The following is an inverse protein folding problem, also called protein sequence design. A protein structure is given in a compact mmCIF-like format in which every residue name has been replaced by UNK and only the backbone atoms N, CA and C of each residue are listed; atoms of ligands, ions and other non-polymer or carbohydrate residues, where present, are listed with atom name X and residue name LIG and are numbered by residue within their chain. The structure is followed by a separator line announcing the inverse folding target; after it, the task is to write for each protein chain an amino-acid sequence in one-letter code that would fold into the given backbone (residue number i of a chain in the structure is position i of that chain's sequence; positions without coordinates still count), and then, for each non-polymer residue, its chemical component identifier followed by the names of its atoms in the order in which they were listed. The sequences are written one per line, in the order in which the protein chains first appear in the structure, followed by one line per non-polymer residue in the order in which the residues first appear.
data_IF_098419664641
#
_entry.id   IF_098419664641
#
_cell.length_a   1.000
_cell.length_b   1.000
_cell.length_c   1.000
_cell.angle_alpha   90.00
_cell.angle_beta   90.00
_cell.angle_gamma   90.00
#
_symmetry.space_group_name_H-M   'P 1'
#
loop_
_entity.id
_entity.type
_entity.pdbx_description
1 polymer ?
#
# COMPACT_ATOMS: atom_id res chain seq x y z
N UNK A 1 8.20 -0.54 -8.15
CA UNK A 1 9.27 0.23 -7.45
C UNK A 1 10.95 -0.43 -7.52
N UNK A 2 11.89 0.36 -8.09
CA UNK A 2 13.24 -0.82 -8.17
C UNK A 2 13.71 -0.19 -6.37
N UNK A 3 14.53 -1.03 -6.13
CA UNK A 3 14.73 -1.42 -4.60
C UNK A 3 16.27 -1.73 -4.64
N UNK A 4 17.17 -1.70 -3.49
CA UNK A 4 18.26 -2.13 -3.18
C UNK A 4 18.59 -3.29 -3.82
N UNK A 5 19.64 -3.51 -4.61
CA UNK A 5 20.00 -5.33 -5.13
C UNK A 5 19.32 -5.53 -6.02
N UNK A 6 19.16 -4.98 -7.03
CA UNK A 6 18.39 -5.74 -8.17
C UNK A 6 16.95 -5.82 -8.21
N UNK A 7 16.52 -5.93 -6.41
CA UNK A 7 15.21 -6.06 -5.92
C UNK A 7 14.34 -5.41 -6.78
N UNK A 8 13.00 -5.42 -7.25
CA UNK A 8 11.31 -4.99 -7.64
C UNK A 8 10.81 -5.10 -6.81
N UNK A 9 9.97 -4.07 -6.14
CA UNK A 9 8.58 -4.39 -5.43
C UNK A 9 7.83 -3.89 -6.58
N UNK A 10 6.41 -5.00 -6.19
CA UNK A 10 4.97 -5.01 -7.14
C UNK A 10 4.12 -4.24 -6.06
N UNK A 11 3.36 -3.22 -5.95
CA UNK A 11 2.45 -2.90 -5.29
C UNK A 11 0.51 -2.95 -6.40
N UNK A 12 -0.09 -3.74 -5.54
CA UNK A 12 -1.45 -3.79 -6.42
C UNK A 12 -2.76 -3.04 -4.74
N UNK A 13 -3.45 -2.17 -5.42
CA UNK A 13 -4.75 -1.93 -4.44
C UNK A 13 -5.57 -1.74 -4.75
N UNK A 14 -6.54 -1.39 -4.11
CA UNK A 14 -8.19 -0.59 -4.17
C UNK A 14 -8.66 0.07 -3.52
N UNK A 15 -9.01 0.93 -3.83
CA UNK A 15 -9.69 2.19 -2.64
C UNK A 15 -11.43 1.93 -2.47
N UNK A 16 -12.25 1.81 -2.00
CA UNK A 16 -13.58 2.24 -2.02
C UNK A 16 -14.00 3.48 -2.53
N UNK A 17 -15.03 3.64 -2.94
CA UNK A 17 -15.69 4.73 -3.91
C UNK A 17 -15.26 4.92 -5.57
N UNK A 18 -15.36 6.19 -5.43
CA UNK A 18 -15.08 6.77 -7.67
C UNK A 18 -15.25 8.14 -7.29
N UNK A 19 -14.06 8.23 -8.30
CA UNK A 19 -14.13 9.88 -8.38
C UNK A 19 -13.01 10.61 -8.05
N UNK A 20 -12.68 11.67 -7.83
CA UNK A 20 -11.47 12.35 -7.58
C UNK A 20 -11.29 12.01 -6.11
N UNK A 21 -11.74 11.50 -5.09
CA UNK A 21 -11.49 11.70 -3.78
C UNK A 21 -11.02 10.27 -3.85
N UNK A 22 -11.20 9.26 -4.21
CA UNK A 22 -10.72 7.93 -4.37
C UNK A 22 -9.57 8.10 -5.22
N UNK A 23 -9.53 8.72 -5.84
CA UNK A 23 -8.10 9.18 -7.01
C UNK A 23 -7.11 9.97 -6.18
N UNK A 24 -7.53 11.00 -5.19
CA UNK A 24 -6.60 11.57 -4.50
C UNK A 24 -5.72 10.96 -3.04
N UNK A 25 -7.09 9.57 -2.53
CA UNK A 25 -6.47 8.69 -1.79
C UNK A 25 -5.65 7.14 -2.31
N UNK A 26 -6.31 7.48 -3.27
CA UNK A 26 -5.02 5.85 -4.10
C UNK A 26 -3.42 6.95 -4.46
N UNK A 27 -3.26 7.90 -4.82
CA UNK A 27 -1.92 9.00 -5.18
C UNK A 27 -1.69 9.11 -3.55
N UNK A 28 -2.34 9.92 -2.30
CA UNK A 28 -1.50 9.70 -1.62
C UNK A 28 -1.02 8.60 -1.41
N UNK A 29 -1.78 6.97 -0.99
CA UNK A 29 -1.09 5.47 -0.37
C UNK A 29 -0.25 5.26 -1.78
N UNK A 30 -0.27 5.24 -2.72
CA UNK A 30 0.90 4.99 -3.87
C UNK A 30 1.87 6.02 -3.41
N UNK A 31 2.32 7.38 -3.12
CA UNK A 31 3.36 7.74 -2.82
C UNK A 31 4.14 7.60 -1.21
N UNK A 32 3.13 7.29 -0.11
CA UNK A 32 3.43 6.29 1.00
C UNK A 32 4.32 4.95 1.04
N UNK A 33 3.78 4.52 0.24
CA UNK A 33 4.17 3.14 -0.21
C UNK A 33 5.77 3.14 -1.12
N UNK A 34 5.70 4.16 -1.92
CA UNK A 34 7.04 4.08 -2.34
C UNK A 34 8.24 4.85 -0.96
N UNK A 35 7.86 6.06 -0.32
CA UNK A 35 8.78 6.29 0.74
C UNK A 35 8.66 5.33 1.08
N UNK A 36 7.88 3.95 2.18
CA UNK A 36 8.59 3.14 2.77
C UNK A 36 8.90 1.83 2.13
N UNK A 37 8.94 1.50 0.62
CA UNK A 37 9.67 0.55 0.41
C UNK A 37 11.38 1.33 -0.34
N UNK A 38 11.69 2.63 -0.19
CA UNK A 38 12.82 3.06 0.05
C UNK A 38 13.88 2.60 1.27
N UNK A 39 12.83 2.29 2.07
CA UNK A 39 13.61 2.06 3.60
C UNK A 39 14.05 0.46 3.64
N UNK A 40 13.91 -0.27 2.58
CA UNK A 40 14.64 -1.61 2.89
C UNK A 40 13.80 -2.96 3.45
N UNK A 41 12.21 -2.77 3.74
CA UNK A 41 11.81 -3.51 5.07
C UNK A 41 11.15 -4.46 4.35
N UNK A 42 10.54 -5.48 5.18
CA UNK A 42 10.06 -6.39 4.79
C UNK A 42 8.67 -6.07 4.53
N UNK A 43 7.73 -7.16 3.46
CA UNK A 43 6.90 -6.83 2.88
C UNK A 43 5.63 -6.22 3.78
N UNK A 44 5.12 -7.47 5.18
CA UNK A 44 4.61 -7.18 6.04
C UNK A 44 4.93 -5.89 6.85
N UNK A 45 5.88 -5.24 7.09
CA UNK A 45 6.59 -4.23 7.82
C UNK A 45 5.92 -3.31 7.06
N UNK A 46 6.21 -3.00 5.94
CA UNK A 46 5.61 -2.06 4.45
C UNK A 46 4.15 -1.50 4.90
N UNK A 47 3.32 -2.72 4.86
CA UNK A 47 1.57 -2.94 5.75
C UNK A 47 1.81 -2.45 6.60
N UNK A 48 2.02 -2.81 7.40
CA UNK A 48 1.82 -2.57 9.07
C UNK A 48 2.32 -0.86 8.84
N UNK A 49 3.09 -0.18 8.63
CA UNK A 49 3.60 1.00 8.26
C UNK A 49 2.22 1.82 8.03
N UNK A 50 1.88 1.12 6.29
CA UNK A 50 0.91 2.16 5.46
C UNK A 50 -0.53 1.71 6.64
N UNK A 51 -0.69 1.05 7.10
CA UNK A 51 -1.95 0.81 8.11
C UNK A 51 -2.02 1.86 9.49
N UNK A 52 -0.93 2.02 9.87
CA UNK A 52 -0.35 2.70 10.74
C UNK A 52 -0.42 4.16 10.32
N UNK A 53 0.06 4.86 8.97
CA UNK A 53 -0.10 6.02 8.25
C UNK A 53 -1.87 5.99 8.13
N UNK A 54 -2.34 5.10 7.46
CA UNK A 54 -3.99 5.12 7.11
C UNK A 54 -4.78 5.80 9.01
N UNK A 55 -4.54 5.61 10.09
CA UNK A 55 -4.86 4.99 10.97
C UNK A 55 -4.73 6.39 11.97
N UNK A 56 -3.62 7.27 11.55
CA UNK A 56 -3.63 8.22 12.10
C UNK A 56 -4.31 9.21 11.11
N UNK A 57 -3.98 8.70 9.69
CA UNK A 57 -4.90 10.46 9.06
C UNK A 57 -6.25 10.18 9.72
N UNK A 58 -7.13 9.30 10.45
CA UNK A 58 -8.51 9.48 10.78
C UNK A 58 -8.41 10.15 12.00
N UNK A 59 -7.33 11.25 12.43
CA UNK A 59 -6.97 11.76 13.84
C UNK A 59 -6.98 12.69 13.22
N UNK A 60 -6.65 13.77 12.08
CA UNK A 60 -6.38 15.08 11.76
C UNK A 60 -7.71 15.10 11.09
N UNK A 61 -8.94 15.91 11.47
CA UNK A 61 -9.79 16.74 11.24
C UNK A 61 -9.35 17.72 10.04
N UNK A 62 -9.71 17.10 8.37
CA UNK A 62 -10.14 17.75 7.25
C UNK A 62 -11.67 18.92 8.12
N UNK A 63 -11.61 19.70 8.23
CA UNK A 63 -12.62 20.43 8.84
C UNK A 63 -13.87 20.26 8.60
N UNK A 64 -14.39 19.60 7.59
CA UNK A 64 -15.90 19.28 6.93
C UNK A 64 -16.53 18.33 8.36
N UNK A 65 -17.39 19.14 8.53
CA UNK A 65 -18.48 18.85 9.96
C UNK A 65 -19.28 17.16 9.78
N UNK A 66 -18.98 16.71 9.02
CA UNK A 66 -19.89 15.55 8.80
C UNK A 66 -18.62 14.41 8.55
N UNK A 67 -18.65 13.36 9.64
CA UNK A 67 -17.66 12.31 10.12
C UNK A 67 -17.93 11.30 9.23
N UNK A 68 -17.55 12.13 7.80
CA UNK A 68 -17.63 10.85 6.50
C UNK A 68 -15.66 10.29 6.64
N UNK A 69 -15.95 8.66 7.03
CA UNK A 69 -14.23 7.86 7.35
C UNK A 69 -13.52 8.21 6.21
N UNK A 70 -12.47 8.39 6.48
CA UNK A 70 -11.43 8.43 5.26
C UNK A 70 -11.53 7.57 4.14
N UNK A 71 -11.64 7.71 3.47
CA UNK A 71 -11.30 6.35 2.00
C UNK A 71 -10.62 5.45 2.09
N UNK A 72 -9.52 5.73 2.49
CA UNK A 72 -8.17 5.21 3.17
C UNK A 72 -8.74 3.88 3.92
N UNK A 73 -9.49 3.76 5.08
CA UNK A 73 -9.99 3.17 5.86
C UNK A 73 -10.52 1.53 5.17
N UNK A 74 -10.84 1.18 4.25
CA UNK A 74 -11.50 0.36 3.58
C UNK A 74 -10.40 -0.32 2.20
N UNK A 75 -9.26 0.46 2.02
CA UNK A 75 -8.33 0.12 0.77
C UNK A 75 -7.68 -0.99 1.37
N UNK A 76 -7.46 -1.73 -0.24
CA UNK A 76 -6.79 -2.87 -0.19
C UNK A 76 -5.34 -2.75 -0.77
N UNK A 77 -4.57 -3.81 -0.14
CA UNK A 77 -3.16 -3.47 -1.09
C UNK A 77 -2.19 -4.92 -0.95
N UNK A 78 -1.35 -5.25 -1.49
CA UNK A 78 -0.93 -6.53 -2.00
C UNK A 78 0.43 -5.69 -2.34
N UNK A 79 1.41 -6.27 -1.64
CA UNK A 79 2.83 -5.27 -1.46
C UNK A 79 3.50 -6.81 -2.01
N UNK A 80 4.58 -6.73 -3.13
CA UNK A 80 5.36 -8.26 -3.44
C UNK A 80 6.75 -7.59 -3.43
N UNK A 81 7.75 -8.59 -3.68
CA UNK A 81 9.07 -8.33 -3.73
C UNK A 81 9.80 -9.50 -4.85
N UNK A 82 10.37 -9.57 -5.73
CA UNK A 82 10.65 -9.89 -6.73
C UNK A 82 12.38 -9.60 -6.54
N UNK A 83 13.37 -10.79 -5.97
CA UNK A 83 14.93 -11.02 -5.77
C UNK A 83 15.34 -11.72 -7.05
N UNK A 84 15.51 -11.16 -8.37
CA UNK A 84 16.38 -11.81 -9.45
C UNK A 84 17.48 -12.79 -8.81
N UNK A 85 18.28 -11.90 -8.01
CA UNK A 85 19.27 -12.95 -7.80
C UNK A 85 18.84 -14.82 -6.82
N UNK A 86 18.06 -14.11 -6.05
CA UNK A 86 17.80 -15.84 -5.35
C UNK A 86 16.54 -16.53 -5.98
N UNK A 87 15.90 -15.56 -7.19
CA UNK A 87 14.71 -15.85 -7.54
C UNK A 87 13.50 -16.23 -6.84
N UNK A 88 13.43 -15.39 -5.64
CA UNK A 88 12.29 -15.68 -4.81
C UNK A 88 11.68 -14.45 -4.80
N UNK A 89 10.19 -14.69 -4.73
CA UNK A 89 8.91 -13.70 -4.05
C UNK A 89 8.38 -13.40 -3.04
N UNK A 90 8.71 -12.73 -2.30
CA UNK A 90 7.74 -12.77 -1.19
C UNK A 90 6.75 -11.29 -1.34
N UNK A 91 6.00 -12.05 -0.22
CA UNK A 91 4.57 -11.08 -0.42
C UNK A 91 3.62 -10.85 0.25
N UNK A 92 3.33 -9.69 0.72
CA UNK A 92 1.99 -9.25 2.26
C UNK A 92 1.01 -8.93 1.19
N UNK A 93 0.03 -9.05 2.09
CA UNK A 93 -1.51 -8.45 2.19
C UNK A 93 -2.32 -7.91 2.98
N UNK A 94 -3.06 -6.61 2.85
CA UNK A 94 -3.98 -6.09 3.78
C UNK A 94 -5.21 -6.41 3.12
N UNK A 95 -6.08 -7.46 2.74
CA UNK A 95 -7.76 -7.16 2.35
C UNK A 95 -7.30 -7.86 0.86
N UNK A 96 -6.64 -7.43 -0.22
CA UNK A 96 -6.39 -8.13 -1.26
C UNK A 96 -6.56 -9.66 -2.01
N UNK A 97 -6.77 -9.27 -3.03
CA UNK A 97 -6.87 -11.27 -2.97
C UNK A 97 -6.07 -11.75 -3.84
N UNK A 98 -5.55 -13.13 -2.96
CA UNK A 98 -4.21 -13.72 -3.44
C UNK A 98 -3.87 -13.62 -4.98
N UNK A 99 -2.17 -13.34 -5.46
CA UNK A 99 -1.97 -13.81 -6.46
C UNK A 99 -1.59 -14.92 -6.71
N UNK A 100 -1.79 -15.16 -8.38
CA UNK A 100 -2.25 -16.74 -8.77
C UNK A 100 -0.15 -16.60 -9.31
N UNK A 101 0.15 -17.76 -9.18
CA UNK A 101 1.06 -18.23 -9.76
C UNK A 101 0.87 -19.06 -10.72
N UNK A 102 1.88 -18.75 -11.94
CA UNK A 102 1.67 -19.12 -12.92
C UNK A 102 2.79 -19.95 -13.62
N UNK A 103 2.80 -20.86 -14.77
CA UNK A 103 4.36 -21.79 -14.43
C UNK A 103 4.96 -21.24 -16.36
#
# INVERSE_FOLDING_TARGET
IPLSGMRVALVVGDVPGNGLQAAATMGRLRTAVQTLAGQDLLPEEVLTHLDDLVSHTLTEPDGSPDGEQDPATGATCLYAVYDPVSCRCTAARAGHPPPALLP
#
